data_IF_951948610293
#
_entry.id   IF_951948610293
#
_cell.length_a   1.000
_cell.length_b   1.000
_cell.length_c   1.000
_cell.angle_alpha   90.00
_cell.angle_beta   90.00
_cell.angle_gamma   90.00
#
_symmetry.space_group_name_H-M   'P 1'
#
loop_
_entity.id
_entity.type
_entity.pdbx_description
1 polymer ?
#
# COMPACT_ATOMS: atom_id res chain seq x y z
N UNK A 1 -28.61 -19.28 3.23
CA UNK A 1 -27.81 -18.49 3.20
C UNK A 1 -26.48 -19.05 2.69
N UNK A 2 -26.15 -18.11 1.12
CA UNK A 2 -25.08 -19.19 0.15
C UNK A 2 -23.56 -19.12 1.05
N UNK A 3 -22.93 -20.36 0.87
CA UNK A 3 -21.59 -20.33 1.47
C UNK A 3 -20.68 -19.45 0.33
N UNK A 4 -20.95 -18.96 -0.77
CA UNK A 4 -20.25 -18.56 -1.67
C UNK A 4 -19.96 -16.75 -1.25
N UNK A 5 -21.15 -16.50 -1.12
CA UNK A 5 -21.25 -14.87 -0.89
C UNK A 5 -20.36 -14.22 0.42
N UNK A 6 -20.67 -15.34 1.41
CA UNK A 6 -20.24 -15.17 2.42
C UNK A 6 -18.40 -15.04 2.45
N UNK A 7 -17.80 -16.00 1.73
CA UNK A 7 -16.48 -16.06 1.63
C UNK A 7 -16.31 -15.26 0.49
N UNK A 8 -16.69 -14.71 -0.19
CA UNK A 8 -15.87 -12.83 -1.07
C UNK A 8 -16.08 -12.31 -0.49
N UNK A 9 -16.96 -11.81 0.94
CA UNK A 9 -17.27 -10.75 1.87
C UNK A 9 -15.71 -10.59 2.46
N UNK A 10 -15.87 -12.03 2.77
CA UNK A 10 -14.87 -12.00 4.19
C UNK A 10 -12.99 -11.84 3.29
N UNK A 11 -12.57 -12.42 2.15
CA UNK A 11 -11.81 -12.34 1.01
C UNK A 11 -11.70 -10.75 0.92
N UNK A 12 -12.51 -10.23 0.93
CA UNK A 12 -12.45 -8.83 0.47
C UNK A 12 -12.27 -7.88 1.65
N UNK A 13 -12.93 -8.24 3.05
CA UNK A 13 -12.55 -7.53 4.40
C UNK A 13 -10.88 -7.95 4.32
N UNK A 14 -10.65 -9.27 4.17
CA UNK A 14 -9.18 -9.20 4.07
C UNK A 14 -8.56 -9.11 3.17
N UNK A 15 -8.39 -8.56 1.96
CA UNK A 15 -7.78 -7.63 1.20
C UNK A 15 -7.65 -6.38 1.69
N UNK A 16 -8.79 -5.86 2.17
CA UNK A 16 -8.55 -4.48 2.92
C UNK A 16 -7.65 -4.32 4.06
N UNK A 17 -7.60 -5.16 5.20
CA UNK A 17 -6.21 -5.65 6.21
C UNK A 17 -5.48 -5.80 5.59
N UNK A 18 -4.87 -6.29 4.28
CA UNK A 18 -3.64 -6.58 3.94
C UNK A 18 -3.18 -5.05 3.08
N UNK A 19 -3.63 -3.99 2.57
CA UNK A 19 -3.97 -2.81 1.91
C UNK A 19 -3.58 -1.74 3.01
N UNK A 20 -4.15 -1.69 4.24
CA UNK A 20 -4.08 -1.19 5.56
C UNK A 20 -2.90 -1.28 6.10
N UNK A 21 -2.17 -2.50 6.03
CA UNK A 21 -0.68 -2.71 6.63
C UNK A 21 0.13 -2.29 5.62
N UNK A 22 -0.31 -2.26 4.17
CA UNK A 22 0.73 -1.82 3.28
C UNK A 22 0.74 -0.19 3.31
N UNK A 23 0.03 0.27 3.53
CA UNK A 23 -0.21 1.71 4.03
C UNK A 23 0.13 2.31 5.24
N UNK A 24 0.50 1.22 5.99
CA UNK A 24 0.99 1.41 7.51
C UNK A 24 2.48 1.47 7.64
N UNK A 25 3.08 0.37 6.39
CA UNK A 25 4.36 0.19 6.63
C UNK A 25 5.17 1.62 5.48
N UNK A 26 4.11 1.74 4.41
CA UNK A 26 4.89 2.94 3.60
C UNK A 26 4.72 4.13 4.75
N UNK A 27 3.88 4.79 5.80
CA UNK A 27 3.86 5.71 6.18
C UNK A 27 4.66 5.85 7.03
N UNK A 28 5.42 4.39 8.07
CA UNK A 28 6.26 4.10 8.63
C UNK A 28 7.67 3.94 8.01
N UNK A 29 7.91 3.92 6.96
CA UNK A 29 8.81 4.39 6.02
C UNK A 29 9.25 5.90 6.17
N UNK A 30 7.84 6.32 5.71
CA UNK A 30 8.28 8.10 5.27
C UNK A 30 8.33 8.25 6.65
N UNK A 31 7.83 8.41 7.62
CA UNK A 31 8.34 8.77 9.07
C UNK A 31 9.29 8.42 9.69
N UNK A 32 10.13 7.13 9.33
CA UNK A 32 11.47 7.01 10.02
C UNK A 32 12.86 7.88 9.03
N UNK A 33 12.12 7.78 7.58
CA UNK A 33 12.95 8.62 6.73
C UNK A 33 13.24 10.51 7.03
N UNK A 34 12.31 11.07 8.09
CA UNK A 34 12.11 12.17 8.32
C UNK A 34 13.08 12.19 9.69
N UNK A 35 12.73 11.33 10.82
CA UNK A 35 13.12 11.21 12.17
C UNK A 35 13.79 10.38 12.70
N UNK A 36 14.62 9.78 11.93
CA UNK A 36 15.43 8.20 11.94
C UNK A 36 15.89 7.99 13.20
N UNK A 37 14.37 7.54 13.85
CA UNK A 37 14.23 6.89 14.89
C UNK A 37 15.22 5.62 15.41
N UNK A 38 16.09 5.18 16.28
CA UNK A 38 16.30 4.00 16.41
C UNK A 38 15.73 2.73 16.53
N UNK A 39 14.90 3.15 17.14
CA UNK A 39 14.03 2.36 17.72
C UNK A 39 13.57 1.65 16.42
N UNK A 40 12.65 2.20 15.52
CA UNK A 40 12.29 1.56 14.83
C UNK A 40 13.13 1.13 13.48
N UNK A 41 14.54 1.57 12.92
CA UNK A 41 15.85 0.82 12.54
C UNK A 41 15.64 -0.85 11.80
N UNK A 42 14.88 -1.67 13.20
CA UNK A 42 15.13 -2.83 12.99
C UNK A 42 13.98 -3.40 12.23
N UNK A 43 13.18 -2.64 12.42
CA UNK A 43 11.59 -2.85 11.99
C UNK A 43 11.52 -2.00 10.26
N UNK A 44 11.90 -1.41 9.47
CA UNK A 44 12.19 -0.69 8.53
C UNK A 44 13.10 -1.48 7.71
N UNK A 45 14.35 -1.62 8.64
CA UNK A 45 14.78 -2.93 7.75
C UNK A 45 14.35 -4.03 6.94
N UNK A 46 13.61 -4.72 7.91
CA UNK A 46 12.63 -5.79 8.01
C UNK A 46 11.47 -5.79 7.21
N UNK A 47 11.29 -4.36 6.95
CA UNK A 47 10.29 -3.89 6.32
C UNK A 47 10.48 -3.50 4.26
N UNK A 48 11.47 -2.94 4.48
CA UNK A 48 12.16 -2.42 3.18
C UNK A 48 12.33 -3.38 2.22
N UNK A 49 12.44 -4.53 1.94
CA UNK A 49 12.63 -5.47 1.18
C UNK A 49 10.80 -5.36 0.13
N UNK A 50 10.20 -5.62 0.93
CA UNK A 50 8.70 -5.95 0.77
C UNK A 50 8.38 -4.19 0.06
N UNK A 51 8.34 -3.14 0.53
CA UNK A 51 8.38 -1.86 0.32
C UNK A 51 8.94 -1.84 -1.08
N UNK A 52 10.12 -2.38 -1.14
CA UNK A 52 11.30 -1.80 -2.66
C UNK A 52 10.21 -2.44 -3.50
N UNK A 53 9.57 -4.14 -3.50
CA UNK A 53 9.42 -4.82 -4.56
C UNK A 53 7.90 -4.02 -4.58
N UNK A 54 7.22 -3.68 -4.02
CA UNK A 54 5.83 -2.92 -4.31
C UNK A 54 6.23 -1.60 -4.98
N UNK A 55 7.47 -1.13 -4.61
CA UNK A 55 7.87 0.40 -5.91
C UNK A 55 8.19 -0.34 -7.07
N UNK A 56 9.02 -1.03 -7.25
CA UNK A 56 9.40 -1.37 -8.11
C UNK A 56 8.17 -2.13 -8.82
N UNK A 57 7.39 -2.69 -8.67
CA UNK A 57 6.17 -2.97 -9.55
C UNK A 57 5.46 -2.02 -9.76
N UNK A 58 5.30 -0.79 -9.03
CA UNK A 58 4.66 0.24 -9.49
C UNK A 58 5.22 1.04 -10.46
N UNK A 59 6.90 1.41 -9.96
CA UNK A 59 7.75 2.16 -11.23
C UNK A 59 7.61 1.62 -12.54
N UNK A 60 7.50 -0.03 -13.04
CA UNK A 60 7.63 -0.76 -13.79
C UNK A 60 6.15 -0.59 -14.66
N UNK A 61 5.17 0.04 -13.63
CA UNK A 61 3.74 -0.18 -14.37
C UNK A 61 3.37 1.47 -15.00
N UNK A 62 4.14 2.56 -14.02
CA UNK A 62 4.33 3.53 -14.68
C UNK A 62 4.94 4.13 -15.19
N UNK A 63 6.14 3.45 -15.79
CA UNK A 63 7.11 3.48 -16.63
C UNK A 63 6.59 2.79 -17.57
N UNK A 64 6.06 1.85 -17.94
CA UNK A 64 5.21 0.83 -19.38
C UNK A 64 4.40 2.66 -19.76
N UNK A 65 3.55 2.90 -18.72
CA UNK A 65 2.47 3.75 -18.91
C UNK A 65 2.88 4.90 -19.64
N UNK A 66 3.82 5.69 -18.98
CA UNK A 66 4.54 7.55 -18.99
C UNK A 66 5.80 7.21 -19.72
N UNK A 67 6.42 6.50 -20.06
CA UNK A 67 7.68 6.27 -20.06
C UNK A 67 9.00 7.47 -19.46
N UNK A 68 8.22 7.79 -18.34
CA UNK A 68 9.23 8.08 -17.17
C UNK A 68 9.74 7.80 -15.60
N UNK A 69 10.60 7.65 -15.03
CA UNK A 69 11.09 6.98 -14.13
C UNK A 69 10.73 8.11 -12.77
N UNK A 70 10.11 7.38 -11.98
CA UNK A 70 9.79 8.67 -11.05
C UNK A 70 10.35 8.46 -9.37
N UNK A 71 10.46 9.30 -9.15
CA UNK A 71 11.62 9.26 -7.90
C UNK A 71 10.78 8.43 -6.84
N UNK A 72 11.79 8.10 -5.65
CA UNK A 72 11.13 6.81 -4.83
C UNK A 72 10.04 7.60 -4.22
N UNK A 73 10.12 8.74 -3.62
CA UNK A 73 9.43 9.92 -2.63
C UNK A 73 7.69 9.51 -3.49
N UNK A 74 7.67 10.06 -4.63
CA UNK A 74 6.79 10.23 -5.54
C UNK A 74 6.03 8.64 -5.99
N UNK A 75 6.79 7.79 -5.82
CA UNK A 75 6.52 6.61 -6.20
C UNK A 75 5.72 5.98 -4.65
N UNK A 76 6.32 6.41 -3.71
CA UNK A 76 5.85 6.22 -2.14
C UNK A 76 4.34 7.03 -1.42
N UNK A 77 4.46 8.08 -2.02
CA UNK A 77 3.01 8.86 -2.36
C UNK A 77 1.90 8.94 -2.91
N UNK A 78 2.41 8.13 -4.72
CA UNK A 78 1.19 7.66 -5.59
C UNK A 78 0.58 6.61 -5.19
N UNK A 79 1.45 5.39 -4.13
CA UNK A 79 0.78 4.05 -3.69
C UNK A 79 0.28 4.36 -2.24
N UNK A 80 0.57 5.70 -1.65
CA UNK A 80 -0.44 5.88 -0.33
C UNK A 80 -1.87 6.69 -0.82
N UNK A 81 -1.35 7.45 -1.86
CA UNK A 81 -2.87 8.07 -2.64
C UNK A 81 -3.73 6.74 -3.26
N UNK A 82 -3.18 6.15 -4.22
CA UNK A 82 -4.01 4.92 -4.75
C UNK A 82 -4.26 4.17 -3.55
N UNK A 83 -3.92 3.42 -2.35
CA UNK A 83 -4.47 2.75 -1.97
C UNK A 83 -5.82 3.34 -0.72
N UNK A 84 -5.71 5.43 -0.59
CA UNK A 84 -6.29 5.42 -0.24
C UNK A 84 -7.82 6.11 -0.50
N UNK A 85 -7.48 6.17 -2.16
CA UNK A 85 -8.86 6.15 -3.50
C UNK A 85 -9.63 4.83 -3.07
N UNK A 86 -8.75 4.13 -3.19
CA UNK A 86 -9.28 2.42 -3.57
C UNK A 86 -10.11 2.23 -1.91
N UNK A 87 -9.32 2.60 -1.04
CA UNK A 87 -10.52 2.40 -0.11
C UNK A 87 -11.32 3.08 0.10
N UNK A 88 -11.98 4.46 0.03
CA UNK A 88 -12.92 5.02 -0.32
C UNK A 88 -14.17 4.91 -1.36
N UNK A 89 -13.81 4.49 -2.59
CA UNK A 89 -14.31 3.77 -3.39
C UNK A 89 -14.93 2.41 -2.98
N UNK A 90 -14.22 1.67 -2.69
CA UNK A 90 -15.18 0.12 -2.53
C UNK A 90 -15.82 0.65 -0.82
N UNK A 91 -15.56 1.20 0.21
CA UNK A 91 -16.04 1.58 1.57
C UNK A 91 -17.22 2.14 1.17
N UNK A 92 -17.28 3.05 0.11
CA UNK A 92 -18.51 3.48 -0.19
C UNK A 92 -19.66 2.74 -1.03
N UNK A 93 -19.49 1.72 -1.80
CA UNK A 93 -19.78 0.58 -2.53
C UNK A 93 -20.24 -0.53 -1.67
N UNK A 94 -19.66 -0.72 -0.62
CA UNK A 94 -20.20 -1.82 0.39
C UNK A 94 -20.81 -1.17 1.24
N UNK A 95 -21.20 -0.23 1.49
CA UNK A 95 -21.92 0.48 2.82
C UNK A 95 -23.28 0.98 1.89
N UNK A 96 -23.24 0.65 0.68
CA UNK A 96 -24.84 1.59 -0.16
C UNK A 96 -25.08 0.57 -0.46
#
# INVERSE_FOLDING_TARGET
MSLIPALLIIMAHLFFVACDVILLMIILQAVYDRWQFPRLEQTIKAISPLIDYILGLLDRFLSHMINETYSRRTLLAVTAISICLLRIVISNILFL
#
